data_IF_140322706019
#
_entry.id   IF_140322706019
#
_cell.length_a   1.000
_cell.length_b   1.000
_cell.length_c   1.000
_cell.angle_alpha   90.00
_cell.angle_beta   90.00
_cell.angle_gamma   90.00
#
_symmetry.space_group_name_H-M   'P 1'
#
loop_
_entity.id
_entity.type
_entity.pdbx_description
1 polymer ?
#
# COMPACT_ATOMS: atom_id res chain seq x y z
N UNK A 1 -25.23 43.13 0.95
CA UNK A 1 -24.11 43.84 1.63
C UNK A 1 -22.98 42.83 1.26
N UNK A 2 -22.87 42.52 -0.12
CA UNK A 2 -21.76 41.79 -0.56
C UNK A 2 -20.45 42.60 -0.91
N UNK A 3 -19.23 42.60 -0.50
CA UNK A 3 -18.09 43.45 -0.85
C UNK A 3 -17.55 42.80 -1.89
N UNK A 4 -17.66 43.58 -3.32
CA UNK A 4 -16.60 43.40 -4.49
C UNK A 4 -15.10 43.95 -4.00
N UNK A 5 -13.95 43.05 -4.83
CA UNK A 5 -12.98 43.72 -4.14
C UNK A 5 -12.70 43.74 -5.68
N UNK A 6 -12.39 44.98 -6.50
CA UNK A 6 -11.73 45.37 -7.38
C UNK A 6 -10.60 45.16 -7.48
N UNK A 7 -10.07 44.29 -8.06
CA UNK A 7 -8.51 44.10 -8.88
C UNK A 7 -8.11 45.15 -10.05
N UNK A 8 -6.92 46.22 -10.02
CA UNK A 8 -6.43 46.81 -11.37
C UNK A 8 -6.34 45.86 -12.49
N UNK A 9 -6.48 46.01 -13.52
CA UNK A 9 -6.12 45.57 -14.74
C UNK A 9 -4.62 46.35 -15.02
N UNK A 10 -3.56 45.93 -15.86
CA UNK A 10 -2.34 46.01 -15.60
C UNK A 10 -2.88 46.18 -16.83
N UNK A 11 -2.99 47.17 -17.61
CA UNK A 11 -2.82 47.22 -19.26
C UNK A 11 -0.87 47.35 -19.88
N UNK A 12 -0.24 46.46 -20.23
CA UNK A 12 0.80 46.62 -20.96
C UNK A 12 0.74 47.47 -22.08
N UNK A 13 1.34 48.75 -22.89
CA UNK A 13 1.23 49.42 -23.78
C UNK A 13 2.23 48.95 -24.84
N UNK A 14 1.46 48.60 -25.90
CA UNK A 14 2.57 47.86 -26.96
C UNK A 14 3.57 49.03 -27.63
N UNK A 15 4.12 50.04 -27.03
CA UNK A 15 5.08 50.71 -28.27
C UNK A 15 6.87 50.65 -27.79
N UNK A 16 6.93 50.04 -26.60
CA UNK A 16 8.42 50.20 -26.04
C UNK A 16 9.61 48.67 -26.52
N UNK A 17 9.05 48.14 -27.34
CA UNK A 17 10.18 47.10 -28.28
C UNK A 17 10.52 47.28 -29.80
N UNK A 18 11.23 48.43 -29.63
CA UNK A 18 12.16 48.64 -31.14
C UNK A 18 13.24 49.87 -30.77
N UNK A 19 14.31 48.76 -29.88
CA UNK A 19 15.70 49.52 -30.14
C UNK A 19 16.29 48.78 -28.79
N UNK A 20 17.21 47.32 -28.88
CA UNK A 20 18.53 47.27 -28.30
C UNK A 20 18.41 45.80 -29.04
N UNK A 21 19.57 45.53 -30.29
CA UNK A 21 19.89 44.78 -30.82
C UNK A 21 20.93 44.32 -29.97
N UNK A 22 21.80 43.01 -29.99
CA UNK A 22 23.16 42.60 -30.12
C UNK A 22 23.39 42.19 -28.53
N UNK A 23 23.03 41.50 -27.66
CA UNK A 23 24.15 40.53 -27.04
C UNK A 23 23.77 39.05 -26.81
N UNK A 24 24.39 38.08 -27.04
CA UNK A 24 24.64 36.75 -27.66
C UNK A 24 24.49 36.19 -26.14
N UNK A 25 23.23 35.82 -25.35
CA UNK A 25 22.89 34.84 -23.76
C UNK A 25 22.93 33.21 -24.52
N UNK A 26 23.66 32.70 -23.57
CA UNK A 26 23.41 31.48 -23.70
C UNK A 26 22.04 30.89 -23.37
N UNK A 27 21.23 30.16 -24.24
CA UNK A 27 19.92 29.51 -24.33
C UNK A 27 20.03 28.93 -22.92
N UNK A 28 19.40 29.18 -21.73
CA UNK A 28 19.35 28.25 -20.53
C UNK A 28 18.02 27.30 -21.51
N UNK A 29 18.95 25.85 -21.11
CA UNK A 29 18.18 24.57 -20.91
C UNK A 29 16.79 25.18 -20.29
N UNK A 30 15.76 25.13 -20.06
CA UNK A 30 14.97 24.40 -19.45
C UNK A 30 15.41 23.01 -18.64
N UNK A 31 14.89 22.86 -17.33
CA UNK A 31 15.41 21.76 -16.99
C UNK A 31 14.87 20.39 -17.46
N UNK A 32 15.86 19.38 -18.29
CA UNK A 32 14.82 18.55 -18.37
C UNK A 32 14.39 17.83 -17.22
N UNK A 33 13.18 17.63 -16.64
CA UNK A 33 12.46 16.55 -15.65
C UNK A 33 12.99 14.67 -16.30
N UNK A 34 14.09 14.69 -15.83
CA UNK A 34 14.30 13.16 -16.35
C UNK A 34 14.13 12.35 -15.27
N UNK A 35 13.26 12.69 -14.76
CA UNK A 35 12.36 11.83 -13.86
C UNK A 35 11.95 10.64 -14.36
N UNK A 36 11.81 9.13 -14.40
CA UNK A 36 11.04 8.03 -14.69
C UNK A 36 9.72 8.75 -15.02
N UNK A 37 9.29 7.68 -15.99
CA UNK A 37 7.89 7.96 -16.28
C UNK A 37 7.20 8.04 -15.40
N UNK A 38 5.53 8.67 -15.43
CA UNK A 38 4.64 8.70 -14.54
C UNK A 38 4.29 7.66 -14.22
N UNK A 39 4.32 6.76 -14.69
CA UNK A 39 3.77 5.02 -14.57
C UNK A 39 4.84 3.92 -14.01
N UNK A 40 6.24 4.93 -13.33
CA UNK A 40 6.66 4.28 -12.20
C UNK A 40 6.79 4.06 -11.30
N UNK A 41 5.83 3.60 -10.33
CA UNK A 41 5.85 3.03 -8.80
C UNK A 41 7.08 2.95 -8.79
N UNK A 42 7.68 3.94 -7.65
CA UNK A 42 8.76 3.98 -6.61
C UNK A 42 8.91 2.72 -6.16
N UNK A 43 9.82 1.83 -6.37
CA UNK A 43 10.00 0.78 -4.97
C UNK A 43 9.94 -0.56 -5.44
N UNK A 44 9.24 -0.44 -6.78
CA UNK A 44 9.25 -2.26 -7.72
C UNK A 44 10.12 -2.16 -8.30
N UNK A 45 11.21 -1.50 -8.70
CA UNK A 45 12.70 -1.60 -9.08
C UNK A 45 13.48 -1.64 -8.26
N UNK A 46 13.65 -1.78 -6.95
CA UNK A 46 14.43 -2.29 -6.32
C UNK A 46 14.82 -4.27 -6.68
N UNK A 47 15.70 -4.40 -7.25
CA UNK A 47 16.23 -5.85 -7.03
C UNK A 47 15.90 -6.14 -5.91
N UNK A 48 14.64 -7.58 -5.94
CA UNK A 48 14.57 -8.20 -4.84
C UNK A 48 15.82 -8.52 -3.59
N UNK A 49 16.52 -8.23 -3.28
CA UNK A 49 17.22 -7.98 -2.54
C UNK A 49 17.94 -9.55 -1.50
N UNK A 50 16.84 -9.90 -1.59
CA UNK A 50 16.28 -11.51 -0.73
C UNK A 50 15.42 -12.06 -2.13
N UNK A 51 15.89 -12.75 -3.09
CA UNK A 51 15.43 -13.81 -3.80
C UNK A 51 14.58 -14.67 -2.12
N UNK A 52 13.29 -15.34 -2.47
CA UNK A 52 13.52 -15.55 -1.32
C UNK A 52 13.49 -17.06 -1.15
N UNK A 53 15.24 -17.21 -0.23
CA UNK A 53 15.57 -18.20 -0.03
C UNK A 53 14.92 -18.83 1.35
N UNK A 54 13.50 -19.16 1.13
CA UNK A 54 12.72 -20.37 1.74
C UNK A 54 13.71 -21.36 1.67
N UNK A 55 14.77 -21.61 2.33
CA UNK A 55 15.83 -22.58 2.26
C UNK A 55 15.48 -23.70 3.20
N UNK A 56 14.65 -23.52 3.64
CA UNK A 56 13.53 -24.69 4.70
C UNK A 56 12.47 -25.72 3.68
N UNK A 57 12.46 -27.00 3.99
CA UNK A 57 11.12 -27.65 3.45
C UNK A 57 10.01 -27.97 3.81
N UNK A 58 9.88 -26.75 4.88
CA UNK A 58 8.46 -26.70 5.72
C UNK A 58 8.01 -24.75 5.85
N UNK A 59 7.08 -24.45 5.80
CA UNK A 59 6.40 -23.74 5.49
C UNK A 59 6.47 -23.00 7.04
N UNK A 60 6.73 -21.62 7.02
CA UNK A 60 6.49 -20.92 8.84
C UNK A 60 5.40 -21.16 9.60
N UNK A 61 4.89 -22.06 10.79
CA UNK A 61 3.22 -21.92 11.36
C UNK A 61 2.56 -21.04 10.79
N UNK A 62 3.29 -19.49 11.16
CA UNK A 62 2.31 -18.65 11.42
C UNK A 62 2.72 -17.31 10.15
N UNK A 63 3.17 -17.82 8.44
CA UNK A 63 3.92 -17.14 7.88
C UNK A 63 5.03 -16.89 7.70
N UNK A 64 5.47 -16.26 9.13
CA UNK A 64 6.63 -15.65 9.39
C UNK A 64 7.76 -16.17 10.56
N UNK A 65 8.85 -16.58 9.84
CA UNK A 65 9.79 -17.21 11.23
C UNK A 65 10.38 -16.32 12.31
N UNK A 66 10.43 -16.54 13.18
CA UNK A 66 10.45 -16.27 14.61
C UNK A 66 10.74 -16.73 15.78
N UNK A 67 11.88 -16.43 16.84
CA UNK A 67 11.90 -17.35 17.74
C UNK A 67 11.58 -17.05 19.18
N UNK A 68 9.98 -16.83 18.54
CA UNK A 68 8.80 -16.24 19.83
C UNK A 68 7.88 -17.17 19.86
N UNK A 69 7.78 -18.30 18.84
CA UNK A 69 6.59 -18.62 17.67
C UNK A 69 5.70 -18.83 19.14
N UNK A 70 5.93 -19.64 20.49
CA UNK A 70 4.79 -19.86 21.21
C UNK A 70 3.88 -18.62 22.25
N UNK A 71 4.87 -17.66 22.31
CA UNK A 71 4.07 -16.67 22.69
C UNK A 71 3.56 -15.52 21.45
N UNK A 72 3.84 -15.54 20.45
CA UNK A 72 3.53 -15.06 19.02
C UNK A 72 1.83 -16.02 18.55
N UNK A 73 1.93 -17.81 18.91
CA UNK A 73 0.78 -18.52 18.67
C UNK A 73 0.00 -17.96 19.60
N UNK A 74 -0.30 -17.64 21.08
CA UNK A 74 -1.08 -17.28 22.25
C UNK A 74 -1.85 -16.35 21.72
N UNK A 75 -0.78 -14.71 21.12
CA UNK A 75 -1.79 -13.55 20.77
C UNK A 75 -2.47 -14.13 19.50
N UNK A 76 -1.74 -14.42 19.08
CA UNK A 76 -2.87 -15.17 17.19
C UNK A 76 -3.77 -16.10 17.66
N UNK A 77 -3.91 -16.45 18.70
CA UNK A 77 -5.23 -17.67 19.39
C UNK A 77 -6.63 -16.51 19.18
N UNK A 78 -6.20 -15.36 19.89
CA UNK A 78 -7.35 -14.55 20.25
C UNK A 78 -7.47 -13.06 19.05
N UNK A 79 -6.82 -13.47 17.38
CA UNK A 79 -7.60 -12.75 16.55
C UNK A 79 -8.79 -12.25 16.19
N UNK A 80 -9.84 -13.22 16.52
CA UNK A 80 -11.54 -12.53 16.52
C UNK A 80 -11.62 -11.78 17.72
N UNK A 81 -10.96 -11.58 18.70
CA UNK A 81 -11.44 -10.59 19.36
C UNK A 81 -10.76 -8.82 19.64
N UNK A 82 -11.50 -8.23 20.10
CA UNK A 82 -11.12 -6.91 20.34
C UNK A 82 -10.39 -6.69 20.84
N UNK A 83 -9.36 -5.35 20.82
CA UNK A 83 -8.46 -5.03 21.92
C UNK A 83 -6.84 -5.86 21.88
N UNK A 84 -6.87 -6.48 20.79
CA UNK A 84 -5.87 -7.33 20.67
C UNK A 84 -4.13 -6.49 20.74
N UNK A 85 -3.36 -7.01 20.94
CA UNK A 85 -1.94 -6.09 21.10
C UNK A 85 -1.09 -6.48 19.83
N UNK A 86 -1.54 -5.59 19.00
CA UNK A 86 -1.28 -5.67 17.46
C UNK A 86 0.65 -5.18 17.73
N UNK A 87 0.51 -4.14 18.39
CA UNK A 87 2.19 -3.65 18.69
C UNK A 87 3.32 -5.20 19.34
N UNK A 88 2.49 -5.49 19.98
CA UNK A 88 3.05 -7.46 20.52
C UNK A 88 3.51 -8.07 19.43
N UNK A 89 2.43 -8.45 18.87
CA UNK A 89 2.24 -9.17 17.49
C UNK A 89 3.87 -8.43 16.42
N UNK A 90 3.63 -7.08 16.38
CA UNK A 90 4.90 -6.53 15.50
C UNK A 90 6.15 -7.06 16.22
N UNK A 91 6.58 -6.92 17.48
CA UNK A 91 7.63 -7.38 18.29
C UNK A 91 8.23 -9.01 18.04
N UNK A 92 6.91 -9.78 18.35
CA UNK A 92 7.01 -11.17 18.23
C UNK A 92 6.59 -11.78 16.91
N UNK A 93 6.28 -10.88 15.88
CA UNK A 93 6.48 -11.10 13.88
C UNK A 93 7.83 -11.16 13.79
N UNK A 94 8.91 -10.47 14.31
CA UNK A 94 10.34 -9.99 13.92
C UNK A 94 10.07 -8.72 13.04
N UNK A 95 9.11 -7.64 12.99
CA UNK A 95 8.61 -6.80 12.56
C UNK A 95 7.63 -7.14 10.96
N UNK A 96 7.66 -8.31 11.22
CA UNK A 96 6.06 -8.69 10.17
C UNK A 96 4.68 -8.61 10.60
N UNK A 97 4.37 -7.74 11.32
CA UNK A 97 2.84 -7.78 11.67
C UNK A 97 1.85 -8.29 10.68
N UNK A 98 1.87 -7.56 9.65
CA UNK A 98 0.93 -7.64 8.48
C UNK A 98 1.24 -9.24 7.89
N UNK A 99 2.51 -9.72 7.20
CA UNK A 99 2.11 -10.87 6.68
C UNK A 99 1.94 -12.11 8.00
N UNK A 100 2.29 -11.66 9.29
CA UNK A 100 1.64 -12.80 10.37
C UNK A 100 0.45 -12.71 10.73
N UNK A 101 -0.46 -11.40 10.87
CA UNK A 101 -1.91 -11.50 10.96
C UNK A 101 -2.40 -12.23 9.90
N UNK A 102 -2.31 -11.78 8.42
CA UNK A 102 -3.06 -12.02 7.52
C UNK A 102 -2.82 -13.57 6.89
N UNK A 103 -1.75 -13.96 7.11
CA UNK A 103 -1.37 -15.69 6.70
C UNK A 103 -2.51 -16.38 8.30
N UNK A 104 -2.18 -15.71 8.86
CA UNK A 104 -3.22 -16.45 10.42
C UNK A 104 -4.72 -16.54 10.38
N UNK A 105 -5.39 -15.09 9.74
CA UNK A 105 -6.68 -14.90 9.42
C UNK A 105 -6.57 -15.91 7.72
N UNK A 106 -6.22 -15.94 7.17
CA UNK A 106 -6.32 -15.97 5.61
C UNK A 106 -6.51 -18.18 6.31
N UNK A 107 -5.87 -18.46 7.03
CA UNK A 107 -5.66 -19.95 7.14
C UNK A 107 -6.84 -20.26 8.57
N UNK A 108 -7.07 -19.35 9.17
CA UNK A 108 -8.06 -19.81 10.40
C UNK A 108 -9.39 -20.01 9.44
N UNK A 109 -9.67 -18.87 8.44
CA UNK A 109 -11.03 -18.84 7.41
C UNK A 109 -10.82 -19.81 6.86
N UNK A 110 -10.17 -20.49 6.73
CA UNK A 110 -9.76 -21.75 5.23
C UNK A 110 -9.54 -21.48 3.73
N UNK A 111 -9.56 -19.73 4.00
CA UNK A 111 -9.76 -19.13 2.83
C UNK A 111 -8.69 -19.74 1.41
N UNK A 112 -7.14 -19.68 1.88
CA UNK A 112 -6.57 -20.53 1.45
C UNK A 112 -6.90 -21.73 0.30
N UNK A 113 -7.43 -22.57 0.94
CA UNK A 113 -8.28 -23.75 0.40
C UNK A 113 -8.95 -23.67 -0.65
N UNK A 114 -10.38 -23.02 -0.17
CA UNK A 114 -11.23 -22.50 -0.63
C UNK A 114 -11.73 -21.34 -1.87
N UNK A 115 -10.21 -20.62 -1.85
CA UNK A 115 -10.08 -19.88 -3.26
C UNK A 115 -8.27 -20.26 -4.08
N UNK A 116 -8.35 -22.03 -3.11
CA UNK A 116 -7.00 -22.96 -4.27
C UNK A 116 -5.55 -21.57 -4.32
N UNK A 117 -5.34 -20.85 -2.82
CA UNK A 117 -4.64 -19.66 -3.13
C UNK A 117 -3.47 -20.53 -2.38
N UNK A 118 -1.99 -20.83 -3.39
CA UNK A 118 -1.30 -21.95 -3.05
C UNK A 118 -0.36 -20.56 -1.38
N UNK A 119 -0.34 -21.93 -0.07
CA UNK A 119 0.19 -21.18 0.78
C UNK A 119 1.54 -20.09 0.95
N UNK A 120 2.58 -20.69 -0.52
CA UNK A 120 3.82 -20.19 -0.39
C UNK A 120 3.27 -19.37 -1.44
N UNK A 121 2.80 -18.67 -1.98
CA UNK A 121 2.38 -17.52 -2.91
C UNK A 121 1.67 -16.50 -1.99
N UNK A 122 0.67 -16.73 -1.40
CA UNK A 122 0.38 -16.23 -0.50
C UNK A 122 1.30 -15.46 0.57
N UNK A 123 2.65 -16.36 0.96
CA UNK A 123 3.58 -15.64 2.00
C UNK A 123 4.37 -14.56 1.03
N UNK A 124 4.88 -14.89 -0.28
CA UNK A 124 5.73 -14.18 -0.66
C UNK A 124 4.82 -13.16 -1.24
N UNK A 125 3.32 -13.13 -1.56
CA UNK A 125 2.85 -11.70 -1.58
C UNK A 125 2.89 -10.65 -0.67
N UNK A 126 2.49 -11.59 0.33
CA UNK A 126 2.19 -10.68 1.51
C UNK A 126 3.52 -10.07 2.29
N UNK A 127 4.68 -10.95 2.39
CA UNK A 127 5.92 -10.19 2.70
C UNK A 127 6.55 -9.18 1.45
N UNK A 128 6.34 -9.64 0.48
CA UNK A 128 6.40 -8.40 -0.71
C UNK A 128 5.71 -6.96 -0.33
N UNK A 129 4.17 -7.21 -0.36
CA UNK A 129 3.18 -5.59 0.18
C UNK A 129 3.86 -5.44 1.42
N UNK A 130 4.19 -6.43 2.54
CA UNK A 130 4.56 -5.24 3.65
C UNK A 130 5.93 -4.36 3.23
N UNK A 131 7.11 -5.53 2.67
CA UNK A 131 8.08 -4.63 2.52
C UNK A 131 7.77 -3.29 1.51
N UNK A 132 6.80 -3.05 1.10
CA UNK A 132 6.38 -1.72 0.47
C UNK A 132 5.59 -0.63 0.99
N UNK A 133 5.12 -1.22 2.63
CA UNK A 133 4.74 -0.12 3.62
C UNK A 133 6.34 0.48 4.13
N UNK A 134 5.48 2.04 3.73
CA UNK A 134 7.20 2.65 4.74
C UNK A 134 7.19 2.45 6.36
N UNK A 135 8.71 1.96 6.56
CA UNK A 135 8.73 1.35 7.59
C UNK A 135 8.82 3.02 8.57
N UNK A 136 9.56 4.45 8.00
CA UNK A 136 9.58 5.39 9.02
C UNK A 136 8.37 6.39 8.90
N UNK A 137 7.59 5.91 8.31
CA UNK A 137 6.08 6.50 8.49
C UNK A 137 5.44 6.25 10.05
N UNK A 138 5.19 7.01 10.83
CA UNK A 138 4.85 6.76 11.89
C UNK A 138 4.04 6.14 12.49
N UNK A 139 2.84 6.22 11.70
CA UNK A 139 1.20 5.45 11.54
C UNK A 139 0.77 5.42 10.19
N UNK A 140 0.73 5.20 9.22
CA UNK A 140 -0.06 4.24 8.13
C UNK A 140 1.67 3.42 7.32
N UNK A 141 2.19 2.20 8.30
CA UNK A 141 2.89 1.57 7.89
C UNK A 141 2.31 -0.22 8.49
N UNK A 142 3.04 -0.77 8.14
CA UNK A 142 2.51 -2.20 7.78
C UNK A 142 1.82 -2.70 9.11
N UNK A 143 2.00 -1.98 10.04
CA UNK A 143 1.33 -2.39 11.74
C UNK A 143 0.20 -2.11 11.91
N UNK A 144 0.04 -0.35 11.26
CA UNK A 144 -1.36 -0.15 11.06
C UNK A 144 -2.42 -1.25 9.99
N UNK A 145 -1.75 -1.89 9.07
CA UNK A 145 -2.10 -2.29 7.68
C UNK A 145 -3.04 -3.40 8.62
N UNK A 146 -1.75 -4.61 9.39
CA UNK A 146 -2.19 -5.02 10.12
C UNK A 146 -3.23 -5.04 11.01
N UNK A 147 -3.28 -4.04 11.94
CA UNK A 147 -4.28 -3.35 12.66
C UNK A 147 -5.51 -3.54 11.78
N UNK A 148 -6.17 -3.49 10.98
CA UNK A 148 -7.35 -3.12 9.78
C UNK A 148 -7.48 -4.33 9.75
N UNK A 149 -6.55 -4.77 9.49
CA UNK A 149 -6.91 -6.12 9.08
C UNK A 149 -7.27 -7.31 10.07
N UNK A 150 -6.93 -7.30 11.10
CA UNK A 150 -7.35 -8.05 11.90
C UNK A 150 -8.73 -7.14 12.45
N UNK A 151 -9.24 -6.07 12.81
CA UNK A 151 -10.37 -5.32 12.96
C UNK A 151 -11.39 -6.05 12.25
N UNK A 152 -11.36 -5.89 10.75
CA UNK A 152 -11.88 -6.48 9.93
C UNK A 152 -12.19 -7.51 10.00
N UNK A 153 -10.96 -8.90 9.95
CA UNK A 153 -11.65 -10.13 10.53
C UNK A 153 -12.25 -10.36 11.56
N UNK A 154 -12.48 -9.23 12.67
CA UNK A 154 -13.31 -9.23 13.61
C UNK A 154 -14.66 -8.55 13.57
N UNK A 155 -14.89 -7.99 12.66
CA UNK A 155 -16.15 -6.97 12.19
C UNK A 155 -17.23 -8.39 11.39
N UNK A 156 -16.20 -8.71 10.49
CA UNK A 156 -16.78 -10.13 9.36
C UNK A 156 -17.06 -10.94 10.25
N UNK A 157 -16.79 -11.30 11.76
CA UNK A 157 -17.32 -12.29 12.65
C UNK A 157 -18.39 -11.92 13.64
N UNK A 158 -18.76 -10.81 13.30
CA UNK A 158 -20.34 -10.21 13.60
C UNK A 158 -21.17 -11.76 13.42
N UNK A 159 -22.52 -11.41 14.38
CA UNK A 159 -23.36 -12.82 14.22
C UNK A 159 -24.57 -12.41 13.38
N UNK A 160 -24.66 -11.04 13.41
CA UNK A 160 -25.46 -10.63 12.52
C UNK A 160 -25.46 -10.53 10.68
N UNK A 161 -23.70 -10.55 10.42
CA UNK A 161 -23.30 -11.17 9.60
C UNK A 161 -22.98 -12.72 8.79
N UNK A 162 -23.47 -13.76 9.93
CA UNK A 162 -22.94 -15.12 9.89
C UNK A 162 -23.77 -15.51 8.58
N UNK A 163 -23.31 -16.27 7.37
CA UNK A 163 -23.46 -16.92 6.28
C UNK A 163 -23.53 -15.91 5.05
N UNK A 164 -23.78 -14.19 5.63
CA UNK A 164 -24.11 -13.34 4.89
C UNK A 164 -23.29 -13.29 3.30
N UNK A 165 -21.73 -13.28 3.91
CA UNK A 165 -20.72 -13.33 2.58
C UNK A 165 -20.37 -14.68 1.68
N UNK A 166 -20.12 -14.32 1.20
CA UNK A 166 -19.60 -15.65 0.51
C UNK A 166 -17.73 -15.51 1.31
N UNK A 167 -17.16 -16.98 0.28
CA UNK A 167 -15.65 -16.89 0.60
C UNK A 167 -14.79 -15.87 -0.13
N UNK A 168 -15.28 -15.61 -1.71
CA UNK A 168 -14.61 -14.82 -2.19
C UNK A 168 -15.09 -13.15 -1.89
N UNK A 169 -15.87 -12.62 -1.26
CA UNK A 169 -15.98 -11.57 -0.51
C UNK A 169 -15.85 -10.86 0.79
N UNK A 170 -15.59 -11.84 1.29
CA UNK A 170 -14.41 -12.15 2.61
C UNK A 170 -13.15 -12.34 2.42
N UNK A 171 -12.91 -12.80 1.65
CA UNK A 171 -11.16 -12.66 1.26
C UNK A 171 -10.85 -11.22 0.40
N UNK A 172 -11.99 -10.97 -0.39
CA UNK A 172 -11.80 -9.50 -1.04
C UNK A 172 -12.04 -8.13 -0.07
N UNK A 173 -12.51 -8.10 0.93
CA UNK A 173 -12.40 -7.38 2.15
C UNK A 173 -10.97 -7.49 3.19
N UNK A 174 -11.06 -8.93 3.57
CA UNK A 174 -9.70 -8.84 3.99
C UNK A 174 -8.62 -8.56 3.11
N UNK A 175 -8.37 -8.42 1.67
CA UNK A 175 -7.46 -8.18 0.98
C UNK A 175 -7.35 -6.97 0.83
N UNK A 176 -8.52 -6.43 0.60
CA UNK A 176 -8.71 -4.59 0.52
C UNK A 176 -7.68 -4.05 2.03
N UNK A 177 -8.01 -4.46 2.81
CA UNK A 177 -7.37 -4.48 4.18
C UNK A 177 -6.69 -4.30 4.06
N UNK A 178 -5.81 -5.47 3.55
CA UNK A 178 -4.31 -5.37 3.70
C UNK A 178 -2.95 -4.67 2.79
N UNK A 179 -3.99 -3.81 1.70
CA UNK A 179 -3.18 -3.03 0.88
C UNK A 179 -3.80 -1.70 0.82
N UNK A 180 -4.75 -1.46 1.76
CA UNK A 180 -5.67 -0.23 1.72
C UNK A 180 -4.30 1.17 1.93
N UNK A 181 -3.32 0.83 2.16
CA UNK A 181 -2.10 2.31 2.80
C UNK A 181 -1.03 1.78 2.04
N UNK A 182 -0.61 1.04 1.05
CA UNK A 182 0.59 0.21 0.64
C UNK A 182 1.39 1.77 -0.23
N UNK A 183 2.67 1.78 0.33
CA UNK A 183 3.44 2.92 -0.26
C UNK A 183 3.04 4.21 -0.08
N UNK A 184 2.04 3.92 1.55
CA UNK A 184 2.17 5.46 1.85
C UNK A 184 2.78 6.66 1.96
N UNK A 185 2.65 7.82 1.79
CA UNK A 185 4.31 8.48 2.04
C UNK A 185 4.39 9.17 3.35
N UNK A 186 3.36 9.17 4.29
CA UNK A 186 3.00 10.30 5.35
C UNK A 186 2.99 11.73 5.21
N UNK A 187 2.11 11.58 3.89
CA UNK A 187 1.66 13.07 3.88
C UNK A 187 0.15 13.00 3.13
N UNK A 188 -0.85 13.81 3.45
CA UNK A 188 -2.50 13.90 2.74
C UNK A 188 -2.28 13.93 1.58
N UNK A 189 -3.86 13.74 1.27
CA UNK A 189 -3.91 13.93 -0.42
C UNK A 189 -4.15 15.27 -0.97
N UNK A 190 -4.48 16.48 0.27
CA UNK A 190 -4.10 17.66 0.14
C UNK A 190 -3.11 17.83 0.06
N UNK A 191 -1.98 17.61 0.63
CA UNK A 191 -0.38 18.22 0.78
C UNK A 191 0.11 17.98 -0.83
N UNK A 192 -0.38 16.34 -1.45
CA UNK A 192 -0.01 16.44 -2.81
C UNK A 192 -0.40 16.94 -3.49
N UNK A 193 -1.85 17.24 -3.56
CA UNK A 193 -2.30 18.43 -4.41
C UNK A 193 -1.79 19.59 -4.50
N UNK A 194 -1.51 20.10 -3.03
CA UNK A 194 -1.30 21.90 -3.11
C UNK A 194 0.18 22.16 -3.85
N UNK A 195 1.00 20.70 -3.69
CA UNK A 195 2.65 20.35 -4.66
C UNK A 195 2.35 19.90 -5.25
N UNK A 196 1.54 19.79 -6.40
CA UNK A 196 1.62 19.81 -7.87
C UNK A 196 2.44 18.27 -7.86
N UNK A 197 1.97 17.24 -6.77
CA UNK A 197 3.43 16.08 -6.95
C UNK A 197 2.57 15.19 -7.93
N UNK A 198 3.83 14.20 -8.51
CA UNK A 198 3.30 13.51 -9.81
C UNK A 198 2.02 12.68 -9.53
N UNK A 199 2.21 12.10 -8.29
CA UNK A 199 0.77 11.10 -8.13
C UNK A 199 -0.62 12.11 -7.90
N UNK A 200 -0.60 13.43 -7.42
CA UNK A 200 -2.18 13.77 -8.08
C UNK A 200 -2.31 14.26 -9.33
N UNK A 201 -1.14 14.82 -10.03
CA UNK A 201 -1.82 14.95 -11.54
C UNK A 201 -1.97 13.53 -12.29
N UNK A 202 -1.33 12.41 -11.93
CA UNK A 202 -1.64 11.05 -12.19
C UNK A 202 -3.31 10.58 -12.29
N UNK A 203 -3.55 11.26 -10.77
CA UNK A 203 -4.98 10.80 -10.45
C UNK A 203 -6.00 12.05 -10.49
N UNK A 204 -5.70 13.27 -11.25
CA UNK A 204 -6.23 14.13 -11.51
C UNK A 204 -7.17 14.79 -10.06
N UNK A 205 -6.29 14.74 -9.17
CA UNK A 205 -6.59 15.22 -7.94
C UNK A 205 -7.93 14.70 -7.15
N UNK A 206 -7.96 13.36 -7.54
CA UNK A 206 -9.34 12.32 -7.08
C UNK A 206 -8.60 11.28 -6.59
N UNK A 207 -9.18 11.06 -5.15
CA UNK A 207 -8.45 9.81 -4.34
C UNK A 207 -6.73 9.30 -4.49
N UNK A 208 -6.06 10.25 -4.37
CA UNK A 208 -4.78 10.17 -5.35
C UNK A 208 -4.03 8.72 -4.92
N UNK A 209 -3.98 8.94 -3.53
CA UNK A 209 -3.01 7.97 -2.88
C UNK A 209 -4.04 6.58 -2.22
N UNK A 210 -5.52 6.98 -2.66
CA UNK A 210 -5.92 5.22 -2.46
C UNK A 210 -6.17 4.76 -3.94
N UNK A 211 -6.01 5.51 -5.22
CA UNK A 211 -5.67 5.05 -6.52
C UNK A 211 -4.54 4.49 -6.37
N UNK A 212 -3.18 5.49 -5.82
CA UNK A 212 -1.71 4.43 -5.67
C UNK A 212 -1.89 3.37 -4.91
N UNK A 213 -2.59 3.28 -4.21
CA UNK A 213 -3.01 1.97 -2.91
C UNK A 213 -2.90 0.89 -3.65
N UNK A 214 -4.26 0.80 -4.38
CA UNK A 214 -4.39 0.21 -5.56
C UNK A 214 -3.60 -0.17 -6.85
N UNK A 215 -3.37 0.17 -7.10
CA UNK A 215 -2.42 0.55 -8.09
C UNK A 215 -0.72 0.00 -7.69
N UNK A 216 0.10 -0.12 -7.15
CA UNK A 216 0.55 -0.86 -6.04
C UNK A 216 0.39 -1.91 -6.24
N UNK A 217 -0.74 -2.70 -5.20
CA UNK A 217 -0.43 -3.48 -4.73
C UNK A 217 -0.84 -4.76 -6.16
N UNK A 218 -2.11 -4.49 -6.98
CA UNK A 218 -2.03 -5.34 -8.03
C UNK A 218 -0.92 -4.65 -9.22
N UNK A 219 -0.13 -4.45 -8.99
CA UNK A 219 1.41 -4.51 -9.66
C UNK A 219 1.98 -5.38 -8.61
N UNK A 220 1.99 -5.42 -7.87
CA UNK A 220 2.59 -6.31 -6.75
C UNK A 220 2.71 -8.02 -6.91
N UNK A 221 0.95 -8.11 -7.38
CA UNK A 221 0.78 -9.36 -7.61
C UNK A 221 1.41 -10.04 -8.96
N UNK A 222 1.97 -9.06 -9.63
CA UNK A 222 2.74 -9.38 -10.83
C UNK A 222 3.84 -9.77 -11.04
N UNK A 223 4.70 -9.65 -10.07
CA UNK A 223 6.15 -10.02 -9.16
C UNK A 223 5.94 -11.72 -9.28
N UNK A 224 6.77 -12.26 -9.30
CA UNK A 224 7.52 -13.93 -9.84
C UNK A 224 6.94 -14.48 -8.59
N UNK A 225 6.23 -15.66 -8.96
CA UNK A 225 5.38 -15.81 -7.52
C UNK A 225 4.55 -15.42 -6.64
N UNK A 226 4.37 -14.30 -6.85
CA UNK A 226 3.10 -13.47 -5.70
C UNK A 226 1.68 -13.25 -6.54
N UNK A 227 1.49 -14.10 -7.36
CA UNK A 227 0.14 -14.02 -8.58
C UNK A 227 -0.93 -14.82 -7.65
N UNK A 228 -1.42 -14.66 -6.08
CA UNK A 228 -2.59 -15.38 -5.28
C UNK A 228 -3.76 -15.61 -6.20
N UNK A 229 -4.05 -14.97 -7.23
CA UNK A 229 -5.31 -15.30 -7.53
C UNK A 229 -5.34 -15.73 -8.99
N UNK A 230 -3.91 -16.49 -8.77
CA UNK A 230 -3.58 -17.26 -10.50
C UNK A 230 -4.32 -18.80 -10.59
N UNK A 231 -5.47 -19.04 -9.77
CA UNK A 231 -6.36 -20.37 -10.03
C UNK A 231 -7.66 -19.66 -9.63
N UNK A 232 -7.88 -18.26 -9.65
CA UNK A 232 -9.48 -18.05 -9.81
C UNK A 232 -9.76 -17.60 -11.29
N UNK A 233 -11.27 -18.27 -11.77
CA UNK A 233 -11.79 -17.89 -12.88
C UNK A 233 -12.16 -16.16 -13.07
N UNK A 234 -11.95 -16.32 -14.35
CA UNK A 234 -12.15 -14.82 -15.14
C UNK A 234 -13.35 -14.65 -14.90
#
# INVERSE_FOLDING_TARGET
KQQEFDLPSLRIDENEVANITSASHPRSRSPRFGGPPMSQISGVRRPLSHTNSFTGERLPTFGVETPHEAQLGTLLGDLDTWGIDIFRIGDLSCNRPLTCVAYSVFSQRDLLSALMIPPKTFIAFMVTLEDHYVKDNPFHNSLHAADVTQSTNVLLNTPALESVFTPLEICGALFAACIHDVDHPGLTNQFLINTSSELALMYNDESVLENHHLAVAFKLLQNQGCDIFCNMQK
#
